data_IF_935167023610
#
_entry.id   IF_935167023610
#
_cell.length_a   1.000
_cell.length_b   1.000
_cell.length_c   1.000
_cell.angle_alpha   90.00
_cell.angle_beta   90.00
_cell.angle_gamma   90.00
#
_symmetry.space_group_name_H-M   'P 1'
#
loop_
_entity.id
_entity.type
_entity.pdbx_description
1 polymer ?
#
# COMPACT_ATOMS: atom_id res chain seq x y z
N UNK A 1 9.90 -47.22 25.77
CA UNK A 1 11.09 -46.24 25.06
C UNK A 1 10.71 -45.38 26.33
N UNK A 2 12.24 -44.92 26.84
CA UNK A 2 12.29 -44.57 27.76
C UNK A 2 12.36 -43.16 27.68
N UNK A 3 11.05 -41.91 28.36
CA UNK A 3 11.33 -40.52 28.29
C UNK A 3 12.14 -40.34 29.28
N UNK A 4 13.22 -39.63 29.31
CA UNK A 4 13.84 -39.18 30.24
C UNK A 4 13.87 -37.91 30.25
N UNK A 5 12.67 -37.22 30.45
CA UNK A 5 12.66 -35.74 30.94
C UNK A 5 13.89 -35.26 31.79
N UNK A 6 14.96 -35.21 31.25
CA UNK A 6 15.96 -34.67 31.52
C UNK A 6 15.84 -33.10 31.47
N UNK A 7 15.35 -32.68 33.20
CA UNK A 7 15.78 -31.49 33.63
C UNK A 7 16.72 -30.62 33.00
N UNK A 8 16.57 -29.51 31.54
CA UNK A 8 17.25 -29.19 31.50
C UNK A 8 18.16 -27.75 31.63
N UNK A 9 19.43 -28.25 32.57
CA UNK A 9 20.07 -27.24 33.16
C UNK A 9 20.27 -25.77 32.35
N UNK A 10 19.93 -24.65 32.92
CA UNK A 10 20.10 -23.66 32.36
C UNK A 10 21.49 -23.35 31.85
N UNK A 11 21.18 -23.03 30.07
CA UNK A 11 22.86 -22.06 29.52
C UNK A 11 23.40 -21.04 30.40
N UNK A 12 24.71 -21.04 30.59
CA UNK A 12 25.14 -20.05 31.08
C UNK A 12 26.46 -19.71 29.87
N UNK A 13 26.42 -18.34 29.62
CA UNK A 13 27.02 -18.20 28.35
C UNK A 13 28.44 -17.32 29.04
N UNK A 14 29.36 -17.40 28.25
CA UNK A 14 30.74 -16.30 29.10
C UNK A 14 30.04 -14.68 28.37
N UNK A 15 30.98 -13.75 28.72
CA UNK A 15 30.95 -12.63 27.99
C UNK A 15 31.29 -12.67 26.06
N UNK A 16 32.51 -13.23 25.98
CA UNK A 16 32.75 -13.78 24.95
C UNK A 16 31.92 -14.37 23.80
N UNK A 17 31.41 -15.29 24.70
CA UNK A 17 30.73 -16.75 23.95
C UNK A 17 29.14 -15.69 22.97
N UNK A 18 28.60 -14.71 23.93
CA UNK A 18 27.82 -13.73 24.12
C UNK A 18 27.76 -12.72 22.58
N UNK A 19 29.09 -12.36 22.68
CA UNK A 19 29.22 -11.27 21.52
C UNK A 19 29.73 -11.75 20.46
N UNK A 20 29.90 -12.98 20.32
CA UNK A 20 30.10 -13.85 18.74
C UNK A 20 28.77 -14.08 18.36
N UNK A 21 28.02 -14.70 19.58
CA UNK A 21 26.41 -15.16 19.09
C UNK A 21 26.09 -13.89 18.65
N UNK A 22 26.07 -12.50 19.47
CA UNK A 22 25.79 -11.59 19.28
C UNK A 22 26.10 -10.93 17.39
N UNK A 23 27.14 -10.69 16.93
CA UNK A 23 27.58 -10.32 16.18
C UNK A 23 27.52 -11.62 14.73
N UNK A 24 27.41 -12.69 14.72
CA UNK A 24 26.55 -13.52 13.80
C UNK A 24 25.09 -13.23 13.83
N UNK A 25 24.65 -12.64 14.62
CA UNK A 25 22.87 -12.68 14.74
C UNK A 25 23.45 -10.65 13.72
N UNK A 26 23.45 -10.08 14.62
CA UNK A 26 23.97 -8.60 13.55
C UNK A 26 24.43 -9.08 11.76
N UNK A 27 24.89 -10.38 11.19
CA UNK A 27 25.21 -10.68 10.10
C UNK A 27 24.06 -11.19 9.36
N UNK A 28 23.25 -11.95 10.26
CA UNK A 28 22.40 -12.56 10.06
C UNK A 28 21.47 -13.41 10.77
N UNK A 29 19.55 -12.92 11.47
CA UNK A 29 19.49 -13.13 12.28
C UNK A 29 18.74 -14.24 12.19
N UNK A 30 18.76 -15.33 11.47
CA UNK A 30 18.71 -16.90 10.97
C UNK A 30 20.16 -17.45 10.64
N UNK A 31 19.99 -18.82 11.42
CA UNK A 31 21.07 -19.75 10.93
C UNK A 31 20.80 -20.61 9.61
N UNK A 32 21.80 -20.70 8.82
CA UNK A 32 21.51 -22.10 8.21
C UNK A 32 22.26 -23.04 8.60
N UNK A 33 22.33 -24.71 8.60
CA UNK A 33 22.75 -25.70 8.75
C UNK A 33 24.21 -25.69 9.38
N UNK A 34 25.14 -25.25 8.20
CA UNK A 34 26.56 -25.11 8.44
C UNK A 34 27.14 -23.88 9.43
N UNK A 35 26.65 -22.30 9.17
CA UNK A 35 26.22 -21.76 10.15
C UNK A 35 26.87 -21.97 11.52
N UNK A 36 25.69 -22.66 11.86
CA UNK A 36 25.02 -23.47 13.40
C UNK A 36 26.37 -24.11 13.70
N UNK A 37 26.47 -25.01 12.17
CA UNK A 37 27.44 -26.15 13.27
C UNK A 37 29.05 -25.83 13.56
N UNK A 38 29.42 -24.86 12.99
CA UNK A 38 30.38 -23.79 12.60
C UNK A 38 30.63 -22.59 13.79
N UNK A 39 29.51 -22.29 14.14
CA UNK A 39 29.61 -21.52 15.31
C UNK A 39 29.05 -22.31 16.48
N UNK A 40 28.95 -23.40 16.51
CA UNK A 40 28.57 -24.47 17.77
C UNK A 40 30.19 -24.94 17.90
N UNK A 41 30.71 -25.15 16.80
CA UNK A 41 32.45 -25.67 17.37
C UNK A 41 33.13 -24.26 17.37
N UNK A 42 33.31 -23.52 17.29
CA UNK A 42 33.99 -22.24 17.70
C UNK A 42 33.69 -21.55 19.07
N UNK A 43 32.41 -21.87 19.52
CA UNK A 43 31.81 -21.50 20.61
C UNK A 43 31.85 -22.49 22.20
N UNK A 44 32.20 -23.66 21.32
CA UNK A 44 32.43 -25.15 22.11
C UNK A 44 31.05 -25.44 22.73
N UNK A 45 30.05 -25.13 22.06
CA UNK A 45 28.65 -25.38 22.67
C UNK A 45 28.16 -26.85 21.79
N UNK A 46 26.74 -26.81 22.27
CA UNK A 46 26.02 -27.73 21.12
C UNK A 46 25.01 -27.14 20.19
N UNK A 47 25.30 -27.12 18.87
CA UNK A 47 24.04 -26.75 18.05
C UNK A 47 23.03 -26.85 18.23
N UNK A 48 22.89 -27.39 19.39
CA UNK A 48 20.51 -26.70 19.65
C UNK A 48 20.71 -25.36 20.56
N UNK A 49 21.90 -25.51 21.46
CA UNK A 49 22.02 -24.24 22.43
C UNK A 49 22.20 -23.12 21.68
N UNK A 50 23.16 -23.13 20.23
CA UNK A 50 23.29 -21.79 19.38
C UNK A 50 21.44 -21.76 18.80
N UNK A 51 20.73 -22.64 17.99
CA UNK A 51 19.81 -22.70 17.63
C UNK A 51 18.87 -22.50 18.72
N UNK A 52 18.48 -22.38 20.10
CA UNK A 52 17.47 -22.44 20.66
C UNK A 52 17.99 -20.81 21.25
N UNK A 53 19.55 -20.54 21.43
CA UNK A 53 19.59 -18.75 21.65
C UNK A 53 19.41 -17.91 20.27
N UNK A 54 19.36 -17.81 19.12
CA UNK A 54 18.64 -17.61 17.82
C UNK A 54 17.36 -17.46 18.11
N UNK A 55 16.39 -18.54 17.75
CA UNK A 55 15.24 -18.34 18.61
C UNK A 55 14.76 -17.40 19.41
N UNK A 56 15.40 -17.40 20.61
CA UNK A 56 15.20 -16.44 21.49
C UNK A 56 15.61 -14.50 21.56
N UNK A 57 16.93 -14.94 20.88
CA UNK A 57 17.03 -13.29 20.35
C UNK A 57 16.14 -12.51 19.51
N UNK A 58 15.51 -13.25 18.47
CA UNK A 58 14.54 -13.20 17.58
C UNK A 58 12.81 -12.91 18.40
N UNK A 59 12.72 -13.80 19.12
CA UNK A 59 11.42 -13.54 20.14
C UNK A 59 11.58 -12.51 21.01
N UNK A 60 12.65 -11.87 21.59
CA UNK A 60 13.11 -10.78 22.34
C UNK A 60 12.96 -9.41 21.41
N UNK A 61 13.65 -9.64 20.29
CA UNK A 61 13.41 -8.52 19.39
C UNK A 61 11.99 -8.12 19.29
N UNK A 62 11.29 -8.87 18.31
CA UNK A 62 9.93 -9.35 17.98
C UNK A 62 8.93 -8.64 19.60
N UNK A 63 9.12 -9.14 20.46
CA UNK A 63 8.67 -8.42 21.79
C UNK A 63 8.82 -7.01 21.98
N UNK A 64 9.77 -6.61 21.85
CA UNK A 64 9.92 -5.09 22.30
C UNK A 64 9.70 -4.70 21.29
N UNK A 65 9.97 -4.98 19.76
CA UNK A 65 9.15 -3.85 18.56
C UNK A 65 7.95 -4.09 19.00
N UNK A 66 6.82 -5.48 19.14
CA UNK A 66 5.56 -4.98 19.49
C UNK A 66 5.11 -3.91 21.06
N UNK A 67 6.21 -4.03 21.53
CA UNK A 67 5.75 -3.06 22.59
C UNK A 67 6.12 -1.45 22.22
N UNK A 68 6.95 -1.41 21.59
CA UNK A 68 7.63 -0.13 21.00
C UNK A 68 5.57 0.60 20.11
N UNK A 69 5.27 -0.49 19.33
CA UNK A 69 4.54 -0.28 18.12
C UNK A 69 2.96 -0.10 18.74
N UNK A 70 2.73 -0.32 19.67
CA UNK A 70 1.61 -0.61 20.62
C UNK A 70 1.68 0.90 21.47
N UNK A 71 2.47 1.26 22.37
CA UNK A 71 2.90 2.62 22.63
C UNK A 71 2.68 3.68 21.44
N UNK A 72 3.26 3.80 19.95
CA UNK A 72 2.68 4.63 19.63
C UNK A 72 1.62 4.52 18.64
N UNK A 73 0.73 3.49 18.63
CA UNK A 73 -0.76 3.23 18.04
C UNK A 73 -1.42 4.17 19.02
N UNK A 74 -1.03 3.98 20.34
CA UNK A 74 -1.92 4.42 21.72
C UNK A 74 -1.83 6.15 21.41
N UNK A 75 -0.62 6.64 21.56
CA UNK A 75 -0.18 8.19 21.09
C UNK A 75 -1.25 8.50 19.59
N UNK A 76 -1.24 8.06 18.86
CA UNK A 76 -2.30 8.26 17.49
C UNK A 76 -3.57 7.90 17.58
N UNK A 77 -3.90 7.22 18.43
CA UNK A 77 -5.66 7.10 18.97
C UNK A 77 -6.04 8.12 19.63
N UNK A 78 -5.16 8.22 20.81
CA UNK A 78 -4.90 9.46 21.81
C UNK A 78 -5.27 10.38 20.82
N UNK A 79 -4.57 11.21 19.91
CA UNK A 79 -4.28 12.24 18.77
C UNK A 79 -5.14 12.24 18.20
N UNK A 80 -5.86 11.42 17.46
CA UNK A 80 -7.23 11.16 16.68
C UNK A 80 -8.55 11.41 17.22
N UNK A 81 -8.57 11.00 18.40
CA UNK A 81 -9.10 11.23 19.36
C UNK A 81 -9.71 12.45 19.54
N UNK A 82 -8.96 13.29 20.39
CA UNK A 82 -8.27 14.91 20.44
C UNK A 82 -9.19 15.57 19.60
N UNK A 83 -8.22 15.19 18.26
CA UNK A 83 -9.02 15.95 16.87
C UNK A 83 -10.80 15.88 16.35
N UNK A 84 -10.98 14.50 16.73
CA UNK A 84 -12.48 14.33 16.53
C UNK A 84 -13.28 14.92 17.41
N UNK A 85 -12.30 14.74 18.29
CA UNK A 85 -13.64 15.87 19.55
C UNK A 85 -13.59 17.49 19.10
N UNK A 86 -12.65 18.00 18.93
CA UNK A 86 -12.66 19.30 18.21
C UNK A 86 -13.42 19.46 17.28
N UNK A 87 -13.23 18.85 16.17
CA UNK A 87 -13.99 18.46 15.00
C UNK A 87 -15.62 18.76 15.13
N UNK A 88 -15.83 17.78 15.89
CA UNK A 88 -17.42 17.46 16.51
C UNK A 88 -17.68 18.55 17.01
N UNK A 89 -17.12 19.59 18.22
CA UNK A 89 -17.09 20.95 18.72
C UNK A 89 -17.99 21.87 17.30
N UNK A 90 -16.45 22.11 16.35
CA UNK A 90 -16.49 22.95 15.41
C UNK A 90 -17.88 22.82 14.29
N UNK A 91 -18.37 21.40 14.05
CA UNK A 91 -19.51 20.77 13.65
C UNK A 91 -20.79 21.31 14.32
N UNK A 92 -20.89 21.24 15.31
CA UNK A 92 -21.83 21.79 16.54
C UNK A 92 -21.82 23.16 16.70
N UNK A 93 -20.67 23.89 16.78
CA UNK A 93 -21.19 25.56 16.55
C UNK A 93 -21.74 25.99 15.05
N UNK A 94 -21.22 25.60 14.68
CA UNK A 94 -21.44 25.93 12.90
C UNK A 94 -22.87 25.49 12.95
N UNK A 95 -23.00 23.88 13.40
CA UNK A 95 -25.05 23.69 13.33
C UNK A 95 -25.94 24.84 13.85
N UNK A 96 -25.17 25.00 14.89
CA UNK A 96 -26.17 25.90 15.79
C UNK A 96 -26.14 27.54 15.25
N UNK A 97 -25.32 28.34 14.80
CA UNK A 97 -25.09 29.17 13.97
C UNK A 97 -26.14 29.16 13.17
N UNK A 98 -25.91 28.50 12.09
CA UNK A 98 -26.99 27.81 11.25
C UNK A 98 -28.51 27.31 11.70
N UNK A 99 -29.00 27.37 12.77
CA UNK A 99 -29.79 26.94 13.31
C UNK A 99 -31.03 28.44 13.23
N UNK A 100 -30.64 29.54 13.13
CA UNK A 100 -31.31 30.63 13.04
C UNK A 100 -32.04 31.11 11.67
N UNK A 101 -32.45 30.07 10.40
CA UNK A 101 -33.24 31.05 9.86
C UNK A 101 -32.45 31.81 8.36
N UNK A 102 -30.85 31.41 8.63
CA UNK A 102 -30.62 31.85 6.75
C UNK A 102 -29.69 30.21 6.23
N UNK A 103 -29.92 29.92 5.28
CA UNK A 103 -29.72 28.78 4.59
C UNK A 103 -27.86 28.87 4.27
N UNK A 104 -27.28 27.89 4.67
CA UNK A 104 -25.74 28.41 4.04
C UNK A 104 -25.92 27.90 2.25
N UNK A 105 -25.72 29.09 1.96
CA UNK A 105 -24.97 28.76 0.41
C UNK A 105 -24.99 27.22 -0.18
N UNK A 106 -24.72 26.38 0.21
CA UNK A 106 -24.19 24.91 0.08
C UNK A 106 -25.76 24.13 -0.05
N UNK A 107 -27.05 24.47 0.16
CA UNK A 107 -28.04 23.59 -0.61
C UNK A 107 -29.00 24.68 -1.30
N UNK A 108 -28.81 26.21 -1.67
CA UNK A 108 -29.52 26.40 -2.82
C UNK A 108 -28.57 26.70 -3.83
N UNK A 109 -28.67 26.08 -4.66
CA UNK A 109 -27.77 25.30 -5.71
C UNK A 109 -29.68 25.08 -6.47
N UNK A 110 -30.23 25.61 -7.08
CA UNK A 110 -31.58 25.61 -7.74
C UNK A 110 -31.54 24.43 -8.31
N UNK A 111 -32.33 22.87 -8.26
CA UNK A 111 -31.73 21.74 -9.15
C UNK A 111 -31.62 21.77 -10.26
N UNK A 112 -32.30 22.66 -11.07
CA UNK A 112 -31.79 23.07 -12.02
C UNK A 112 -30.20 23.69 -12.60
N UNK A 113 -29.30 23.98 -11.53
CA UNK A 113 -27.58 23.88 -11.67
C UNK A 113 -26.89 23.41 -11.24
N UNK A 114 -27.57 22.58 -10.82
CA UNK A 114 -26.84 20.87 -10.64
C UNK A 114 -27.00 19.71 -11.80
N UNK A 115 -27.85 20.32 -12.35
CA UNK A 115 -28.24 19.55 -13.99
C UNK A 115 -27.19 20.33 -15.17
N UNK A 116 -27.07 21.16 -14.54
CA UNK A 116 -25.83 22.06 -15.45
C UNK A 116 -24.23 20.82 -15.83
N UNK A 117 -24.09 20.68 -16.82
CA UNK A 117 -22.52 20.44 -17.08
C UNK A 117 -21.52 21.86 -16.57
N UNK A 118 -21.05 21.37 -15.99
CA UNK A 118 -19.81 22.77 -16.21
C UNK A 118 -18.91 23.22 -16.60
N UNK A 119 -18.85 24.12 -17.49
CA UNK A 119 -18.51 24.35 -18.49
C UNK A 119 -17.22 23.52 -18.97
N UNK A 120 -16.09 23.21 -18.26
CA UNK A 120 -15.35 22.74 -18.65
C UNK A 120 -15.48 21.18 -19.18
N UNK A 121 -16.64 20.05 -18.69
CA UNK A 121 -17.25 19.20 -19.05
C UNK A 121 -17.97 19.31 -20.24
N UNK A 122 -18.44 20.86 -20.53
CA UNK A 122 -18.88 20.64 -21.79
C UNK A 122 -18.37 20.98 -22.95
N UNK A 123 -16.84 21.81 -22.97
CA UNK A 123 -16.07 21.97 -23.82
C UNK A 123 -15.46 20.47 -24.04
N UNK A 124 -15.10 19.70 -23.08
CA UNK A 124 -14.64 18.38 -23.18
C UNK A 124 -15.67 17.14 -24.57
N UNK A 125 -17.28 17.58 -24.07
CA UNK A 125 -18.05 16.99 -24.70
C UNK A 125 -18.27 16.94 -26.37
N UNK A 126 -18.32 18.46 -26.33
CA UNK A 126 -18.19 19.11 -27.50
C UNK A 126 -16.77 18.84 -28.14
N UNK A 127 -15.76 19.19 -27.49
CA UNK A 127 -14.63 18.37 -28.59
C UNK A 127 -14.26 17.03 -28.88
N UNK A 128 -15.17 15.83 -28.10
CA UNK A 128 -15.59 14.69 -28.91
C UNK A 128 -16.23 14.06 -29.67
N UNK A 129 -17.57 15.26 -29.88
CA UNK A 129 -18.22 15.37 -31.05
C UNK A 129 -17.63 15.71 -31.88
N UNK A 130 -17.02 16.60 -31.72
CA UNK A 130 -16.23 17.37 -33.38
C UNK A 130 -15.45 16.30 -33.59
N UNK A 131 -14.60 15.77 -33.23
CA UNK A 131 -14.00 15.00 -33.26
C UNK A 131 -14.24 13.62 -33.81
N UNK A 132 -15.58 13.31 -33.38
CA UNK A 132 -16.20 12.04 -34.23
C UNK A 132 -16.78 11.96 -34.98
N UNK A 133 -17.41 14.01 -35.73
CA UNK A 133 -17.60 14.55 -36.75
C UNK A 133 -16.48 14.59 -37.74
N UNK A 134 -15.41 14.85 -37.49
CA UNK A 134 -14.27 14.66 -38.17
C UNK A 134 -13.62 13.60 -38.90
N UNK A 135 -13.74 12.82 -37.66
CA UNK A 135 -13.20 11.12 -38.20
C UNK A 135 -14.41 11.01 -39.47
N UNK A 136 -15.95 10.60 -38.86
CA UNK A 136 -16.94 10.22 -40.08
C UNK A 136 -16.67 11.12 -41.14
N UNK A 137 -16.19 12.21 -41.20
CA UNK A 137 -16.16 12.63 -42.18
C UNK A 137 -14.91 12.29 -43.28
N UNK A 138 -13.78 12.22 -42.33
CA UNK A 138 -13.03 11.87 -42.99
C UNK A 138 -13.26 10.18 -43.29
N UNK A 139 -13.99 9.46 -42.61
CA UNK A 139 -14.19 7.93 -43.62
C UNK A 139 -14.96 8.22 -44.68
N UNK A 140 -16.18 9.13 -44.77
CA UNK A 140 -16.78 9.39 -46.01
C UNK A 140 -16.01 9.63 -47.44
N UNK A 141 -15.09 11.21 -47.16
CA UNK A 141 -14.29 11.28 -47.65
C UNK A 141 -13.52 9.85 -48.48
N UNK A 142 -13.04 9.05 -47.84
CA UNK A 142 -12.46 7.97 -48.18
C UNK A 142 -12.27 6.77 -48.91
N UNK A 143 -14.07 6.79 -48.51
CA UNK A 143 -15.18 6.12 -49.01
C UNK A 143 -15.06 6.51 -50.72
N UNK A 144 -15.31 8.05 -50.62
CA UNK A 144 -15.51 8.61 -52.34
C UNK A 144 -14.11 8.42 -52.96
N UNK A 145 -13.09 8.76 -52.71
CA UNK A 145 -11.41 7.98 -52.61
C UNK A 145 -11.45 6.64 -53.38
N UNK A 146 -12.02 5.99 -52.65
CA UNK A 146 -11.64 4.38 -52.84
C UNK A 146 -12.90 3.98 -54.34
N UNK A 147 -13.87 4.82 -54.71
CA UNK A 147 -14.94 4.70 -55.25
C UNK A 147 -14.61 5.43 -56.12
N UNK A 148 -13.93 6.73 -56.50
CA UNK A 148 -12.98 7.61 -57.35
C UNK A 148 -11.58 6.09 -58.01
N UNK A 149 -11.06 5.52 -57.30
CA UNK A 149 -9.91 4.79 -57.80
C UNK A 149 -10.43 3.72 -58.15
N UNK A 150 -11.68 3.16 -58.47
CA UNK A 150 -12.40 1.84 -58.93
C UNK A 150 -12.90 2.13 -60.52
N UNK A 151 -12.48 3.20 -60.85
CA UNK A 151 -13.09 3.57 -62.70
C UNK A 151 -11.42 3.72 -63.20
N UNK A 152 -10.36 3.61 -62.86
CA UNK A 152 -9.16 3.78 -63.44
C UNK A 152 -8.66 2.81 -63.72
N UNK A 153 -8.51 1.46 -63.25
CA UNK A 153 -8.12 0.25 -63.34
C UNK A 153 -8.69 -1.22 -64.34
N UNK A 154 -9.16 -0.71 -65.42
CA UNK A 154 -9.91 -1.94 -66.35
C UNK A 154 -9.28 -1.56 -67.57
N UNK A 155 -8.28 -2.29 -68.22
CA UNK A 155 -8.08 -2.84 -69.57
C UNK A 155 -7.14 -3.76 -69.35
N UNK A 156 -7.64 -5.09 -69.53
CA UNK A 156 -7.01 -6.36 -69.38
C UNK A 156 -6.34 -6.67 -70.68
N UNK A 157 -5.37 -7.77 -70.66
CA UNK A 157 -3.86 -7.59 -71.70
C UNK A 157 -3.55 -9.27 -71.41
N UNK A 158 -4.34 -10.28 -71.60
CA UNK A 158 -4.03 -11.70 -72.13
C UNK A 158 -3.13 -11.37 -73.28
N UNK A 159 -1.84 -12.39 -73.42
CA UNK A 159 -2.07 -13.73 -73.36
C UNK A 159 -0.38 -13.97 -72.96
#
# INVERSE_FOLDING_TARGET
MNNKNVVRKKLRLTKEQSTLLEEGFNRHSTLNPAQKQSLAEQLNLKPRQVEVWFQNRRARTKLKQSEVDCEFLKKCCESLSIENQRLKQELQELKSLNGNGTSPLYIQIPKATMLTMCPSCEKMVKARHNNQAAAKKAEELNVVRKSSNKLQGGFDGTI
#
